data_IF_920529574707
#
_entry.id   IF_920529574707
#
_cell.length_a   1.000
_cell.length_b   1.000
_cell.length_c   1.000
_cell.angle_alpha   90.00
_cell.angle_beta   90.00
_cell.angle_gamma   90.00
#
_symmetry.space_group_name_H-M   'P 1'
#
loop_
_entity.id
_entity.type
_entity.pdbx_description
1 polymer ?
#
# COMPACT_ATOMS: atom_id res chain seq x y z
N UNK A 1 10.04 8.11 31.03
CA UNK A 1 10.98 8.79 32.03
C UNK A 1 12.54 9.43 31.94
N UNK A 2 12.87 8.58 31.10
CA UNK A 2 14.72 8.33 30.37
C UNK A 2 14.34 9.12 29.36
N UNK A 3 13.45 9.00 28.69
CA UNK A 3 13.12 9.47 27.06
C UNK A 3 13.37 10.99 27.18
N UNK A 4 12.12 11.70 28.01
CA UNK A 4 11.92 12.76 28.36
C UNK A 4 13.64 14.03 29.27
N UNK A 5 13.93 12.92 30.03
CA UNK A 5 15.29 13.50 30.28
C UNK A 5 16.40 13.91 29.27
N UNK A 6 16.22 12.59 28.40
CA UNK A 6 17.28 12.74 27.13
C UNK A 6 16.66 14.22 26.11
N UNK A 7 15.51 14.64 25.85
CA UNK A 7 14.93 15.00 25.52
C UNK A 7 14.05 14.31 23.90
N UNK A 8 13.90 13.21 23.98
CA UNK A 8 13.70 12.33 22.46
C UNK A 8 12.29 13.09 22.47
N UNK A 9 12.31 13.27 20.70
CA UNK A 9 10.90 13.36 20.05
C UNK A 9 10.37 12.51 20.15
N UNK A 10 10.12 10.99 20.08
CA UNK A 10 9.97 10.04 19.42
C UNK A 10 10.33 8.58 20.62
N UNK A 11 9.65 7.75 20.31
CA UNK A 11 10.05 6.00 21.22
C UNK A 11 9.74 4.96 19.98
N UNK A 12 10.65 4.27 19.83
CA UNK A 12 10.39 3.27 19.21
C UNK A 12 10.29 1.95 20.30
N UNK A 13 9.05 1.05 20.07
CA UNK A 13 8.91 -0.15 20.67
C UNK A 13 9.28 -1.59 19.74
N UNK A 14 10.56 -2.24 19.86
CA UNK A 14 10.75 -3.03 19.54
C UNK A 14 11.11 -4.29 19.92
N UNK A 15 10.28 -5.50 19.22
CA UNK A 15 10.47 -6.62 19.62
C UNK A 15 12.13 -7.48 19.68
N UNK A 16 12.96 -8.39 20.28
CA UNK A 16 13.94 -8.42 20.40
C UNK A 16 14.50 -9.58 19.15
N UNK A 17 13.57 -10.08 18.94
CA UNK A 17 13.22 -10.54 17.83
C UNK A 17 12.93 -10.76 16.33
N UNK A 18 13.22 -9.37 16.44
CA UNK A 18 12.62 -8.65 14.92
C UNK A 18 14.33 -7.79 14.56
N UNK A 19 14.65 -8.55 13.45
CA UNK A 19 15.65 -7.86 12.80
C UNK A 19 15.82 -7.30 11.81
N UNK A 20 16.08 -5.10 11.64
CA UNK A 20 15.51 -5.02 10.95
C UNK A 20 16.04 -5.28 9.53
N UNK A 21 16.14 -4.99 8.28
CA UNK A 21 16.38 -5.43 7.47
C UNK A 21 16.38 -3.60 6.07
N UNK A 22 15.15 -3.26 6.26
CA UNK A 22 14.81 -2.14 5.80
C UNK A 22 13.97 -1.46 6.53
N UNK A 23 14.47 -0.46 7.14
CA UNK A 23 13.25 0.06 7.87
C UNK A 23 13.57 1.48 8.46
N UNK A 24 12.70 2.46 8.18
CA UNK A 24 12.81 4.14 8.02
C UNK A 24 12.68 4.25 9.25
N UNK A 25 13.02 4.65 10.18
CA UNK A 25 13.08 5.11 12.10
C UNK A 25 12.93 6.89 12.13
N UNK A 26 13.00 7.59 10.66
CA UNK A 26 12.72 8.81 11.26
C UNK A 26 11.53 9.14 11.41
N UNK A 27 11.42 10.15 12.28
CA UNK A 27 10.54 11.09 12.94
C UNK A 27 9.12 11.03 12.40
N UNK A 28 8.12 10.81 12.91
CA UNK A 28 6.38 10.38 12.75
C UNK A 28 5.80 11.39 13.88
N UNK A 29 4.65 12.37 13.12
CA UNK A 29 4.12 13.23 13.87
C UNK A 29 2.75 12.37 14.68
N UNK A 30 2.92 11.23 14.17
CA UNK A 30 1.61 10.09 14.31
C UNK A 30 2.53 8.83 14.61
N UNK A 31 1.66 7.95 15.77
CA UNK A 31 2.01 6.61 15.64
C UNK A 31 1.92 6.12 14.43
N UNK A 32 2.90 4.60 14.30
CA UNK A 32 3.64 4.19 13.36
C UNK A 32 3.34 2.90 13.59
N UNK A 33 2.78 1.95 12.95
CA UNK A 33 3.36 0.32 12.81
C UNK A 33 4.42 0.08 12.17
N UNK A 34 5.33 -0.15 12.67
CA UNK A 34 6.63 -0.35 11.54
C UNK A 34 6.90 -1.72 10.71
N UNK A 35 6.27 -2.86 11.90
CA UNK A 35 6.33 -3.84 11.26
C UNK A 35 5.57 -4.61 10.26
N UNK A 36 5.38 -3.87 9.18
CA UNK A 36 4.41 -3.74 8.02
C UNK A 36 5.20 -5.65 7.50
N UNK A 37 6.20 -5.80 6.66
CA UNK A 37 6.63 -6.68 6.56
C UNK A 37 7.74 -7.91 7.21
N UNK A 38 7.78 -9.41 7.20
CA UNK A 38 7.80 -9.96 8.48
C UNK A 38 8.67 -11.14 7.31
N UNK A 39 9.83 -11.42 7.53
CA UNK A 39 10.93 -12.25 6.74
C UNK A 39 10.51 -13.86 7.78
N UNK A 40 9.98 -14.49 7.63
CA UNK A 40 10.49 -15.37 8.60
C UNK A 40 11.63 -16.27 8.89
N UNK A 41 12.34 -17.10 9.92
CA UNK A 41 13.47 -17.58 9.60
C UNK A 41 13.91 -18.52 8.99
N UNK A 42 13.54 -19.32 8.52
CA UNK A 42 13.15 -20.75 8.27
C UNK A 42 12.72 -20.50 6.19
N UNK A 43 12.84 -19.65 5.52
CA UNK A 43 11.90 -19.71 3.86
C UNK A 43 11.15 -19.77 3.75
N UNK A 44 10.18 -19.39 4.57
CA UNK A 44 8.85 -19.59 4.39
C UNK A 44 8.36 -17.89 4.02
N UNK A 45 7.54 -17.98 3.04
CA UNK A 45 7.32 -17.16 2.14
C UNK A 45 6.44 -15.84 3.21
N UNK A 46 7.32 -14.82 2.81
CA UNK A 46 6.58 -13.42 3.74
C UNK A 46 5.44 -13.62 4.40
N UNK A 47 4.82 -13.46 5.28
CA UNK A 47 3.65 -13.54 5.95
C UNK A 47 3.20 -12.11 5.76
N UNK A 48 2.41 -11.94 5.16
CA UNK A 48 1.25 -10.45 5.40
C UNK A 48 0.40 -10.64 6.50
N UNK A 49 0.94 -9.58 7.57
CA UNK A 49 0.25 -9.63 8.70
C UNK A 49 -1.39 -9.35 8.12
N UNK A 50 -2.12 -9.35 9.48
CA UNK A 50 -3.67 -8.57 9.05
C UNK A 50 -3.35 -7.64 9.59
N UNK A 51 -4.89 -6.60 9.07
CA UNK A 51 -4.88 -5.45 9.71
C UNK A 51 -5.18 -4.99 9.97
N UNK A 52 -5.24 -5.83 11.45
CA UNK A 52 -5.33 -5.12 13.10
C UNK A 52 -4.37 -5.22 13.58
N UNK A 53 -3.06 -6.13 13.34
CA UNK A 53 -1.80 -6.39 13.82
C UNK A 53 -1.48 -4.87 13.71
N UNK A 54 -0.46 -4.59 15.35
CA UNK A 54 -0.21 -3.46 15.55
C UNK A 54 1.11 -4.01 16.84
N UNK A 55 1.58 -5.04 16.49
CA UNK A 55 3.01 -5.10 17.59
C UNK A 55 4.09 -6.10 16.70
N UNK A 56 5.41 -6.31 17.04
CA UNK A 56 6.40 -6.61 16.70
C UNK A 56 7.16 -5.42 16.90
N UNK A 57 6.71 -3.80 15.86
CA UNK A 57 7.62 -2.83 15.71
C UNK A 57 6.90 -1.48 16.05
N UNK A 58 6.53 -0.97 16.93
CA UNK A 58 5.92 0.29 17.01
C UNK A 58 6.67 1.45 17.08
N UNK A 59 6.32 2.53 16.47
CA UNK A 59 6.71 4.35 17.23
C UNK A 59 5.78 5.13 17.36
N UNK A 60 6.33 6.12 18.18
CA UNK A 60 5.13 6.82 19.10
C UNK A 60 5.97 8.24 19.11
N UNK A 61 5.26 9.45 18.83
CA UNK A 61 5.69 10.58 19.35
C UNK A 61 5.05 10.31 20.81
N UNK A 62 5.91 11.10 21.94
CA UNK A 62 6.26 11.11 23.26
C UNK A 62 4.84 11.40 23.61
N UNK A 63 4.20 12.76 23.14
CA UNK A 63 3.02 13.26 23.65
C UNK A 63 2.06 12.20 23.22
N UNK A 64 1.96 11.63 22.63
CA UNK A 64 0.56 10.24 21.41
C UNK A 64 0.87 9.17 22.90
N UNK A 65 1.95 8.88 22.87
CA UNK A 65 2.51 7.84 23.50
C UNK A 65 2.09 7.76 25.81
N UNK A 66 2.23 9.13 25.73
CA UNK A 66 1.63 9.77 27.15
C UNK A 66 0.29 9.64 27.43
N UNK A 67 -0.53 10.18 26.21
CA UNK A 67 -2.02 10.57 25.64
C UNK A 67 -2.81 9.38 25.72
N UNK A 68 -2.32 8.14 25.65
CA UNK A 68 -2.35 6.92 26.02
C UNK A 68 -2.72 6.17 27.03
N UNK A 69 -1.64 6.61 27.85
CA UNK A 69 -1.52 6.40 28.99
C UNK A 69 -0.26 5.50 29.22
N UNK A 70 0.63 5.03 27.93
CA UNK A 70 1.30 3.81 27.17
C UNK A 70 0.92 1.81 27.42
N UNK A 71 1.70 1.71 27.72
CA UNK A 71 1.12 0.31 27.27
C UNK A 71 0.44 -0.12 28.74
N UNK A 72 -0.61 -0.68 28.87
CA UNK A 72 -0.66 -1.33 30.11
C UNK A 72 0.24 -2.78 30.73
N UNK A 73 0.23 -2.45 32.31
CA UNK A 73 1.06 -3.12 33.06
C UNK A 73 0.35 -4.61 33.46
N UNK A 74 -1.27 -4.54 33.12
CA UNK A 74 -1.32 -6.13 33.40
C UNK A 74 -1.54 -7.44 32.61
N UNK A 75 -0.87 -7.26 31.04
CA UNK A 75 -0.61 -8.06 29.99
C UNK A 75 0.65 -9.01 31.10
N UNK A 76 1.09 -10.40 31.13
CA UNK A 76 1.86 -11.23 31.46
C UNK A 76 1.79 -12.47 30.52
N UNK A 77 3.20 -12.80 30.22
CA UNK A 77 2.86 -13.79 28.72
C UNK A 77 2.97 -13.37 27.55
N UNK A 78 1.97 -13.90 26.52
CA UNK A 78 2.13 -13.86 25.28
C UNK A 78 0.70 -13.06 24.55
N UNK A 79 0.91 -12.31 24.20
CA UNK A 79 -0.59 -11.83 23.60
C UNK A 79 -1.86 -11.08 23.81
N UNK A 80 -2.76 -9.96 22.67
CA UNK A 80 -3.42 -9.10 23.41
C UNK A 80 -2.63 -7.91 23.65
N UNK A 81 -2.24 -7.71 24.32
CA UNK A 81 -0.94 -6.45 24.91
C UNK A 81 -1.05 -5.49 23.35
N UNK A 82 -0.66 -6.18 22.45
CA UNK A 82 -0.41 -5.15 21.35
C UNK A 82 -2.40 -4.68 20.83
N UNK A 83 -3.28 -5.63 21.23
CA UNK A 83 -4.68 -5.17 20.27
C UNK A 83 -4.79 -4.30 21.99
N UNK A 84 -4.43 -4.26 22.92
CA UNK A 84 -5.40 -2.98 23.53
C UNK A 84 -4.24 -1.65 23.35
N UNK A 85 -2.99 -1.65 22.98
CA UNK A 85 -2.36 -0.32 22.66
C UNK A 85 -2.93 0.21 21.87
N UNK A 86 -3.43 -0.71 20.51
CA UNK A 86 -4.74 -0.12 19.38
C UNK A 86 -5.70 0.37 20.05
N UNK A 87 -6.54 -0.39 20.77
CA UNK A 87 -7.44 -0.09 21.63
C UNK A 87 -7.29 0.72 21.71
N UNK A 88 -6.22 1.58 23.08
CA UNK A 88 -5.68 2.87 23.86
C UNK A 88 -5.70 3.87 22.54
N UNK A 89 -5.06 3.54 21.58
CA UNK A 89 -5.08 4.61 20.15
C UNK A 89 -6.58 5.15 19.69
N UNK A 90 -7.25 3.87 19.30
CA UNK A 90 -8.39 4.10 19.13
C UNK A 90 -9.38 5.07 19.33
N UNK A 91 -9.69 4.55 21.05
CA UNK A 91 -10.38 5.28 21.58
C UNK A 91 -9.81 6.84 22.22
N UNK A 92 -8.65 6.89 22.22
CA UNK A 92 -7.92 8.51 22.16
C UNK A 92 -7.91 9.36 20.77
N UNK A 93 -8.56 8.99 19.71
CA UNK A 93 -8.88 9.30 18.13
C UNK A 93 -7.12 10.05 18.34
N UNK A 94 -6.63 8.76 18.19
CA UNK A 94 -4.45 9.15 17.38
C UNK A 94 -5.38 8.62 16.04
N UNK A 95 -5.12 9.00 14.92
CA UNK A 95 -4.51 9.10 13.57
C UNK A 95 -3.68 8.02 13.38
N UNK A 96 -3.46 6.73 13.45
CA UNK A 96 -2.91 5.33 13.65
C UNK A 96 -2.56 5.01 12.07
N UNK A 97 -3.15 5.37 11.28
CA UNK A 97 -3.12 4.81 10.26
C UNK A 97 -2.94 6.16 8.48
N UNK A 98 -3.27 7.46 9.35
CA UNK A 98 -3.65 8.49 8.09
C UNK A 98 -2.81 9.64 8.66
N UNK A 99 -1.91 10.25 7.88
CA UNK A 99 -1.48 11.49 7.56
C UNK A 99 -2.88 12.25 7.29
N UNK A 100 -3.07 13.31 8.05
CA UNK A 100 -3.42 14.70 8.05
C UNK A 100 -2.74 15.62 7.08
N UNK A 101 -2.53 15.15 6.37
CA UNK A 101 -1.97 16.41 5.03
C UNK A 101 -2.25 17.85 5.07
N UNK A 102 -2.51 18.93 6.10
CA UNK A 102 -3.31 20.20 5.82
C UNK A 102 -2.31 21.12 5.01
N UNK A 103 -2.69 21.57 4.46
CA UNK A 103 -1.95 22.63 3.55
C UNK A 103 -1.01 22.04 2.40
N UNK A 104 -1.24 21.01 1.78
CA UNK A 104 0.11 20.68 0.51
C UNK A 104 -0.12 21.58 -0.19
N UNK A 105 0.37 22.40 -0.79
CA UNK A 105 0.60 22.73 -1.53
C UNK A 105 0.80 21.58 -2.75
N UNK A 106 -0.59 21.60 -3.57
CA UNK A 106 -0.14 20.06 -4.75
C UNK A 106 0.53 20.49 -6.03
N UNK A 107 1.85 20.23 -5.53
CA UNK A 107 2.68 20.47 -6.70
C UNK A 107 2.36 19.20 -6.74
N UNK A 108 1.27 19.35 -8.43
CA UNK A 108 1.50 18.55 -9.51
C UNK A 108 2.73 18.11 -9.90
N UNK A 109 3.31 17.23 -9.60
CA UNK A 109 4.20 15.98 -10.47
C UNK A 109 3.40 15.64 -11.88
N UNK A 110 4.06 15.51 -12.46
CA UNK A 110 3.89 15.28 -13.68
C UNK A 110 4.99 14.18 -14.14
N UNK A 111 4.66 12.70 -14.28
CA UNK A 111 5.60 11.77 -14.32
C UNK A 111 5.25 11.35 -16.17
N UNK A 112 6.83 11.80 -16.85
CA UNK A 112 6.94 11.40 -18.03
C UNK A 112 7.52 10.01 -18.64
N UNK A 113 7.03 8.83 -19.43
CA UNK A 113 7.25 7.78 -19.81
C UNK A 113 7.92 8.38 -21.42
N UNK A 114 9.41 8.10 -21.40
CA UNK A 114 9.66 8.56 -22.97
C UNK A 114 9.80 7.10 -23.67
N UNK A 115 9.24 6.19 -23.57
CA UNK A 115 8.93 5.05 -24.93
C UNK A 115 10.53 4.58 -25.47
N UNK A 116 11.58 4.63 -24.43
CA UNK A 116 12.28 3.70 -24.52
C UNK A 116 12.66 2.45 -23.45
N UNK A 117 12.33 3.17 -22.62
CA UNK A 117 12.59 2.48 -20.91
C UNK A 117 12.41 2.82 -19.65
N UNK A 118 11.13 3.39 -19.95
CA UNK A 118 10.79 4.18 -18.65
C UNK A 118 9.83 3.22 -18.67
N UNK A 119 9.31 2.58 -17.22
CA UNK A 119 8.30 2.57 -16.38
C UNK A 119 7.91 2.43 -14.71
N UNK A 120 6.60 2.17 -14.31
CA UNK A 120 6.43 1.75 -12.95
C UNK A 120 6.70 0.35 -12.84
N UNK A 121 7.14 -0.32 -12.03
CA UNK A 121 7.34 -1.70 -11.13
C UNK A 121 6.18 -1.37 -9.87
N UNK A 122 5.76 -2.21 -9.82
CA UNK A 122 4.38 -2.43 -8.30
C UNK A 122 4.98 -3.56 -8.01
N UNK A 123 5.10 -3.99 -6.34
CA UNK A 123 5.45 -4.87 -5.32
C UNK A 123 3.63 -5.37 -5.76
N UNK A 124 2.64 -4.79 -5.95
CA UNK A 124 1.31 -5.83 -5.90
C UNK A 124 1.10 -6.95 -6.99
N UNK A 125 0.46 -7.70 -6.30
CA UNK A 125 -0.70 -9.04 -7.29
C UNK A 125 -1.52 -8.57 -7.33
N UNK A 126 -1.95 -7.96 -8.53
CA UNK A 126 -2.98 -8.35 -8.98
C UNK A 126 -3.93 -9.66 -9.03
N UNK A 127 -5.36 -9.90 -8.11
CA UNK A 127 -5.86 -11.84 -8.38
C UNK A 127 -6.78 -11.65 -9.44
N UNK A 128 -6.07 -12.36 -10.40
CA UNK A 128 -7.11 -12.97 -11.33
C UNK A 128 -8.18 -14.16 -11.25
N UNK A 129 -8.60 -14.78 -10.00
CA UNK A 129 -9.27 -15.56 -9.59
C UNK A 129 -10.26 -14.90 -8.82
N UNK A 130 -11.18 -13.70 -9.33
CA UNK A 130 -11.61 -12.77 -7.71
C UNK A 130 -12.35 -11.66 -9.41
N UNK A 131 -13.39 -11.07 -9.41
CA UNK A 131 -13.45 -9.49 -9.82
C UNK A 131 -13.07 -8.76 -9.13
N UNK A 132 -12.16 -7.95 -9.96
CA UNK A 132 -11.31 -6.90 -10.13
C UNK A 132 -11.91 -5.86 -10.94
N UNK A 133 -11.22 -4.28 -10.51
CA UNK A 133 -11.04 -3.33 -11.39
C UNK A 133 -9.77 -2.73 -11.41
N UNK A 134 -9.81 -2.21 -12.69
CA UNK A 134 -8.22 -1.40 -12.48
C UNK A 134 -9.10 0.49 -13.15
N UNK A 135 -8.13 1.08 -12.49
CA UNK A 135 -8.19 2.52 -13.49
C UNK A 135 -6.78 2.85 -13.46
N UNK A 136 -6.87 3.67 -14.51
CA UNK A 136 -5.64 4.39 -15.37
C UNK A 136 -5.76 6.03 -15.74
N UNK A 137 -4.99 7.02 -15.34
CA UNK A 137 -5.42 8.40 -15.87
C UNK A 137 -3.65 8.47 -17.13
N UNK A 138 -3.33 8.53 -17.90
CA UNK A 138 -2.50 8.87 -18.50
C UNK A 138 -3.17 9.97 -19.98
N UNK A 139 -1.91 10.39 -20.63
CA UNK A 139 -1.82 11.48 -21.77
C UNK A 139 -1.01 10.53 -22.69
N UNK A 140 -1.19 9.92 -23.63
CA UNK A 140 -0.82 9.44 -24.91
C UNK A 140 0.48 10.61 -25.23
N UNK A 141 1.62 10.96 -25.25
CA UNK A 141 2.59 11.80 -26.28
C UNK A 141 2.01 11.29 -27.61
N UNK A 142 2.35 13.13 -28.25
CA UNK A 142 1.91 13.17 -29.89
C UNK A 142 3.12 12.76 -30.51
N UNK A 143 2.83 11.52 -31.57
CA UNK A 143 4.05 10.68 -32.02
C UNK A 143 3.98 11.59 -33.30
N UNK A 144 4.89 11.29 -33.82
CA UNK A 144 5.07 11.28 -35.60
C UNK A 144 4.48 9.70 -36.50
N UNK A 145 3.71 9.49 -36.61
CA UNK A 145 3.40 8.55 -37.03
C UNK A 145 4.21 8.50 -38.33
N UNK A 146 5.02 7.18 -38.35
CA UNK A 146 5.96 6.73 -39.58
C UNK A 146 4.64 5.87 -40.51
N UNK A 147 3.75 6.19 -41.35
CA UNK A 147 2.97 5.57 -42.62
C UNK A 147 3.97 4.41 -43.41
N UNK A 148 4.99 4.34 -42.76
CA UNK A 148 5.97 3.37 -43.52
C UNK A 148 6.18 2.18 -42.83
N UNK A 149 6.17 2.36 -41.78
CA UNK A 149 5.62 0.78 -40.61
C UNK A 149 4.84 -0.16 -40.63
N UNK A 150 4.83 -0.92 -40.01
CA UNK A 150 3.95 -1.54 -39.21
C UNK A 150 3.15 -1.13 -37.82
N UNK A 151 1.74 -1.25 -37.89
CA UNK A 151 1.34 -0.56 -36.26
C UNK A 151 2.10 -0.55 -35.14
N UNK A 152 3.00 0.45 -34.68
CA UNK A 152 3.46 0.72 -33.19
C UNK A 152 2.72 0.52 -32.28
N UNK A 153 2.48 -0.60 -31.49
CA UNK A 153 2.13 -0.70 -30.09
C UNK A 153 2.87 -0.48 -28.80
N UNK A 154 1.57 0.28 -27.63
CA UNK A 154 2.27 0.82 -26.26
C UNK A 154 1.61 0.27 -25.39
N UNK A 155 2.32 -0.18 -24.54
CA UNK A 155 2.01 -0.95 -23.60
C UNK A 155 1.58 0.12 -22.28
N UNK A 156 0.66 0.16 -21.74
CA UNK A 156 0.26 1.36 -20.77
C UNK A 156 0.53 0.61 -20.01
N UNK A 157 -0.17 -1.15 -19.07
CA UNK A 157 -0.30 -1.91 -18.40
C UNK A 157 -0.04 -2.98 -18.35
N UNK A 158 0.78 -3.62 -18.04
CA UNK A 158 0.71 -5.30 -18.07
C UNK A 158 0.99 -6.39 -16.57
N UNK A 159 0.19 -7.46 -16.42
CA UNK A 159 0.69 -8.15 -15.56
C UNK A 159 1.41 -9.28 -16.18
N UNK A 160 2.77 -9.62 -16.41
CA UNK A 160 3.19 -10.40 -16.88
C UNK A 160 3.29 -11.98 -16.76
N UNK A 161 2.60 -12.13 -15.44
CA UNK A 161 2.91 -13.38 -14.68
C UNK A 161 2.13 -14.09 -15.14
N UNK A 162 0.51 -12.99 -15.93
CA UNK A 162 -0.62 -13.64 -16.46
C UNK A 162 -0.63 -13.63 -17.80
N UNK A 163 0.43 -12.78 -18.24
CA UNK A 163 0.63 -13.14 -19.94
C UNK A 163 -0.99 -11.80 -20.44
N UNK A 164 -0.97 -10.91 -19.97
CA UNK A 164 -2.21 -9.85 -19.77
C UNK A 164 -1.31 -8.38 -19.78
N UNK A 165 -2.20 -7.73 -20.89
CA UNK A 165 -1.51 -6.10 -20.87
C UNK A 165 -2.69 -5.61 -21.73
N UNK A 166 -2.55 -3.97 -21.43
CA UNK A 166 -3.38 -3.11 -22.06
C UNK A 166 -3.06 -2.13 -22.73
N UNK A 167 -2.82 -1.93 -23.67
CA UNK A 167 -2.65 -1.32 -25.00
C UNK A 167 -2.46 -0.33 -25.95
N UNK A 168 -2.13 0.56 -26.50
CA UNK A 168 -3.13 1.24 -27.94
C UNK A 168 -2.25 0.90 -28.86
N UNK A 169 -2.45 0.95 -30.26
CA UNK A 169 -1.81 1.07 -31.38
C UNK A 169 -1.85 1.74 -32.28
N UNK A 170 -1.10 2.75 -33.20
CA UNK A 170 -0.78 3.56 -33.89
C UNK A 170 -1.14 3.38 -35.25
N UNK A 171 -2.08 2.89 -35.91
CA UNK A 171 -2.21 2.70 -37.51
C UNK A 171 -3.43 3.24 -37.52
N UNK A 172 -2.64 4.46 -38.33
CA UNK A 172 -4.19 5.41 -38.91
C UNK A 172 -5.02 5.86 -37.09
N UNK A 173 -5.34 5.15 -36.08
CA UNK A 173 -5.96 5.44 -35.35
C UNK A 173 -5.55 5.16 -33.92
N UNK A 174 -5.45 5.59 -32.65
CA UNK A 174 -4.98 5.01 -31.55
C UNK A 174 -6.09 3.95 -31.19
N UNK A 175 -6.23 2.52 -31.46
CA UNK A 175 -7.42 1.63 -30.68
C UNK A 175 -6.69 0.97 -29.78
N UNK A 176 -7.39 1.45 -28.74
CA UNK A 176 -7.27 0.74 -27.86
C UNK A 176 -7.53 -0.96 -27.66
N UNK A 177 -6.08 -2.05 -27.24
CA UNK A 177 -6.38 -3.53 -27.12
C UNK A 177 -6.31 -4.04 -25.92
N UNK A 178 -6.84 -5.04 -25.72
CA UNK A 178 -6.33 -5.98 -24.78
C UNK A 178 -5.96 -7.28 -25.30
N UNK A 179 -4.24 -7.46 -24.14
CA UNK A 179 -3.94 -9.10 -24.78
C UNK A 179 -4.07 -9.87 -23.51
N UNK A 180 -4.22 -10.96 -23.44
CA UNK A 180 -4.65 -12.36 -22.77
C UNK A 180 -3.50 -13.40 -23.10
N UNK A 181 -3.61 -14.60 -22.25
CA UNK A 181 -2.78 -15.70 -22.69
C UNK A 181 -3.38 -15.95 -23.68
N UNK A 182 -3.90 -15.74 -24.42
CA UNK A 182 -3.88 -16.67 -25.98
C UNK A 182 -3.32 -15.68 -26.57
N UNK A 183 -2.18 -14.72 -26.46
CA UNK A 183 -1.51 -13.44 -27.34
C UNK A 183 -2.16 -13.24 -28.48
N UNK A 184 -3.82 -13.24 -28.69
CA UNK A 184 -4.57 -12.40 -29.47
C UNK A 184 -5.07 -11.20 -28.69
N UNK A 185 -5.24 -9.84 -29.50
CA UNK A 185 -6.09 -8.52 -29.89
C UNK A 185 -7.21 -8.97 -29.44
N UNK A 186 -7.70 -7.96 -28.50
CA UNK A 186 -9.21 -8.14 -28.36
C UNK A 186 -9.17 -6.33 -28.06
N UNK A 187 -9.91 -6.21 -29.45
CA UNK A 187 -10.17 -4.91 -29.54
C UNK A 187 -11.56 -4.39 -28.89
N UNK A 188 -11.35 -3.45 -27.90
CA UNK A 188 -12.51 -2.64 -27.73
C UNK A 188 -12.76 -1.26 -28.68
N UNK A 189 -14.07 -1.39 -29.12
CA UNK A 189 -14.12 -0.21 -30.27
C UNK A 189 -13.63 1.87 -29.68
N UNK A 190 -12.68 1.67 -28.85
CA UNK A 190 -12.70 3.18 -28.63
C UNK A 190 -11.41 3.41 -29.32
N UNK A 191 -11.37 4.95 -29.46
CA UNK A 191 -10.32 5.67 -29.76
C UNK A 191 -9.48 6.66 -28.87
N UNK A 192 -8.13 6.31 -28.47
CA UNK A 192 -7.48 7.47 -27.68
C UNK A 192 -7.01 8.71 -28.51
N UNK A 193 -6.98 9.85 -27.80
CA UNK A 193 -6.97 11.03 -28.35
C UNK A 193 -4.93 11.05 -27.90
N UNK A 194 -4.36 11.01 -29.19
CA UNK A 194 -2.81 11.78 -28.29
C UNK A 194 -3.16 13.18 -28.15
N UNK A 195 -1.56 13.53 -27.12
CA UNK A 195 -2.12 14.80 -26.41
C UNK A 195 -3.53 14.91 -25.72
N UNK A 196 -3.90 14.19 -25.37
CA UNK A 196 -5.19 14.20 -24.30
C UNK A 196 -4.88 13.58 -23.55
N UNK A 197 -5.50 14.00 -21.89
CA UNK A 197 -5.46 12.93 -20.55
C UNK A 197 -6.89 12.33 -21.03
N UNK A 198 -6.33 10.96 -20.36
CA UNK A 198 -7.91 9.92 -20.79
C UNK A 198 -7.72 8.82 -19.68
N UNK A 199 -8.86 8.58 -18.58
CA UNK A 199 -8.84 7.91 -18.03
C UNK A 199 -9.64 6.39 -18.37
N UNK A 200 -9.03 5.56 -17.93
CA UNK A 200 -9.66 4.14 -18.34
C UNK A 200 -9.96 3.36 -17.53
N UNK A 201 -11.20 3.07 -17.38
CA UNK A 201 -11.41 2.27 -16.29
C UNK A 201 -11.77 0.31 -17.02
N UNK A 202 -11.19 -0.65 -16.55
CA UNK A 202 -11.30 -1.78 -16.83
C UNK A 202 -12.21 -2.81 -15.47
N UNK A 203 -12.98 -3.30 -15.99
CA UNK A 203 -13.90 -3.97 -14.66
C UNK A 203 -13.95 -5.62 -15.69
N UNK A 204 -13.25 -6.31 -14.60
CA UNK A 204 -12.92 -7.71 -14.67
C UNK A 204 -14.58 -8.63 -14.03
N UNK A 205 -14.87 -9.13 -14.56
CA UNK A 205 -16.27 -10.28 -14.32
C UNK A 205 -15.46 -11.68 -13.88
N UNK A 206 -15.14 -12.26 -12.78
CA UNK A 206 -14.58 -13.60 -12.88
C UNK A 206 -16.18 -14.86 -13.25
N UNK A 207 -16.81 -15.15 -13.15
CA UNK A 207 -18.16 -15.47 -13.63
C UNK A 207 -18.17 -15.82 -15.16
N UNK A 208 -18.62 -13.97 -15.77
CA UNK A 208 -18.34 -14.25 -17.06
C UNK A 208 -17.52 -14.46 -17.85
N UNK A 209 -15.91 -14.31 -16.94
CA UNK A 209 -14.62 -14.22 -17.63
C UNK A 209 -14.96 -12.81 -18.81
N UNK A 210 -15.56 -12.06 -18.62
CA UNK A 210 -15.36 -10.67 -19.37
C UNK A 210 -14.69 -9.79 -18.95
N UNK A 211 -14.29 -8.71 -19.59
CA UNK A 211 -13.84 -7.28 -19.41
C UNK A 211 -14.38 -6.41 -19.83
N UNK A 212 -15.44 -5.40 -18.90
CA UNK A 212 -16.27 -3.91 -19.39
C UNK A 212 -14.86 -2.90 -19.31
N UNK A 213 -15.07 -1.88 -20.77
CA UNK A 213 -14.21 -0.92 -20.23
C UNK A 213 -14.99 0.60 -20.68
N UNK A 214 -14.97 1.29 -19.43
CA UNK A 214 -15.37 2.65 -19.68
C UNK A 214 -13.69 3.93 -19.92
N UNK A 215 -14.52 4.71 -20.69
CA UNK A 215 -13.57 5.85 -21.11
C UNK A 215 -13.98 7.00 -20.48
N UNK A 216 -13.16 7.53 -19.54
CA UNK A 216 -13.70 8.85 -19.23
C UNK A 216 -15.20 9.04 -18.75
N UNK A 217 -15.29 7.36 -17.38
CA UNK A 217 -16.73 7.48 -16.94
C UNK A 217 -17.88 7.13 -17.69
N UNK A 218 -17.58 7.06 -19.09
CA UNK A 218 -18.37 6.19 -20.35
C UNK A 218 -18.57 5.02 -20.08
N UNK A 219 -19.42 3.77 -20.56
CA UNK A 219 -19.30 2.95 -20.98
C UNK A 219 -19.07 2.51 -22.54
N UNK A 220 -17.85 1.89 -22.68
CA UNK A 220 -17.43 1.89 -24.23
C UNK A 220 -17.67 0.51 -24.66
N UNK A 221 -17.48 -0.23 -23.72
CA UNK A 221 -18.07 -1.66 -25.01
C UNK A 221 -17.62 -3.11 -23.65
N UNK A 222 -17.86 -3.95 -23.79
CA UNK A 222 -17.88 -5.38 -22.84
C UNK A 222 -16.50 -6.14 -24.16
N UNK A 223 -15.64 -7.07 -23.43
CA UNK A 223 -15.02 -8.36 -24.39
C UNK A 223 -15.89 -9.09 -25.10
N UNK A 224 -16.24 -9.06 -26.17
CA UNK A 224 -17.23 -10.66 -26.67
C UNK A 224 -16.63 -11.73 -26.35
N UNK A 225 -15.41 -11.87 -26.46
CA UNK A 225 -14.49 -13.45 -25.82
C UNK A 225 -14.05 -13.07 -24.37
N UNK A 226 -13.99 -14.73 -24.07
CA UNK A 226 -13.71 -14.55 -22.68
C UNK A 226 -11.85 -14.47 -22.45
N UNK A 227 -12.04 -13.07 -21.64
CA UNK A 227 -10.42 -13.21 -21.41
C UNK A 227 -9.97 -14.49 -20.33
N UNK A 228 -8.33 -15.13 -20.88
CA UNK A 228 -7.88 -16.08 -20.22
C UNK A 228 -6.68 -15.27 -19.81
N UNK A 229 -6.23 -15.57 -18.67
CA UNK A 229 -5.23 -15.83 -17.60
C UNK A 229 -4.36 -17.07 -17.62
N UNK A 230 -2.86 -16.86 -17.59
CA UNK A 230 -2.06 -17.92 -17.54
C UNK A 230 -2.35 -18.15 -16.27
N UNK A 231 -2.07 -19.58 -15.68
CA UNK A 231 -2.28 -20.20 -14.36
C UNK A 231 -0.88 -20.46 -13.85
N UNK A 232 0.03 -20.93 -14.70
CA UNK A 232 1.23 -21.67 -14.61
C UNK A 232 2.39 -20.51 -13.94
N UNK A 233 1.98 -19.31 -14.06
CA UNK A 233 3.29 -18.10 -13.20
C UNK A 233 3.15 -18.02 -11.70
N UNK A 234 3.68 -19.36 -11.27
CA UNK A 234 4.17 -19.14 -9.80
C UNK A 234 4.94 -17.89 -9.34
N UNK A 235 6.05 -17.34 -10.13
CA UNK A 235 6.94 -16.66 -9.43
C UNK A 235 6.62 -15.52 -10.19
N UNK A 236 6.34 -14.45 -11.25
CA UNK A 236 5.92 -12.92 -10.94
C UNK A 236 5.14 -12.78 -10.66
N UNK A 237 4.87 -11.52 -9.24
CA UNK A 237 3.78 -10.74 -8.42
C UNK A 237 4.28 -9.66 -8.81
N UNK A 238 4.48 -9.17 -10.18
CA UNK A 238 4.67 -7.95 -10.18
C UNK A 238 3.59 -7.55 -10.93
N UNK A 239 2.68 -6.25 -11.40
CA UNK A 239 2.74 -5.59 -12.20
C UNK A 239 3.16 -4.22 -13.13
N UNK A 240 3.08 -3.59 -14.09
CA UNK A 240 3.91 -2.71 -14.52
C UNK A 240 2.97 -1.54 -15.21
N UNK A 241 3.35 -0.78 -15.07
CA UNK A 241 2.78 0.69 -16.05
C UNK A 241 3.58 1.04 -16.65
N UNK A 242 3.21 1.47 -17.75
CA UNK A 242 4.56 1.83 -18.93
C UNK A 242 5.11 0.72 -20.26
N UNK A 243 5.08 -0.20 -19.50
CA UNK A 243 5.39 -1.45 -20.67
C UNK A 243 5.00 -2.69 -20.47
N UNK A 244 4.88 -3.45 -21.49
CA UNK A 244 4.49 -4.93 -21.50
C UNK A 244 5.67 -5.74 -20.27
N UNK A 245 6.61 -6.34 -20.82
CA UNK A 245 7.01 -7.01 -19.96
C UNK A 245 8.61 -6.57 -20.09
N UNK A 246 9.63 -6.32 -19.08
CA UNK A 246 11.13 -5.29 -19.36
C UNK A 246 12.00 -6.56 -19.56
N UNK A 247 11.30 -7.86 -19.05
CA UNK A 247 12.81 -8.97 -19.05
C UNK A 247 12.42 -10.32 -20.09
N UNK A 248 11.65 -10.03 -20.98
CA UNK A 248 11.27 -10.63 -22.59
C UNK A 248 12.44 -10.00 -23.33
N UNK A 249 13.18 -10.61 -24.46
CA UNK A 249 13.94 -10.69 -25.33
C UNK A 249 13.45 -10.15 -26.41
N UNK A 250 11.98 -10.42 -26.41
CA UNK A 250 10.83 -9.70 -27.54
C UNK A 250 10.83 -7.68 -26.99
N UNK A 251 11.45 -7.40 -28.19
CA UNK A 251 10.95 -5.42 -28.07
C UNK A 251 9.67 -5.03 -27.27
N UNK A 252 10.11 -4.82 -25.74
CA UNK A 252 9.02 -4.99 -24.85
C UNK A 252 8.64 -3.38 -25.58
N UNK A 253 7.15 -3.30 -25.76
CA UNK A 253 6.16 -2.20 -26.57
C UNK A 253 5.98 -0.82 -25.26
N UNK A 254 7.07 -0.32 -25.31
CA UNK A 254 6.89 1.06 -23.98
C UNK A 254 6.24 2.21 -24.59
N UNK A 255 5.53 2.52 -23.27
CA UNK A 255 4.35 3.88 -23.13
C UNK A 255 5.27 4.90 -23.59
N UNK A 256 4.90 6.09 -24.47
CA UNK A 256 5.22 7.26 -24.28
C UNK A 256 4.38 8.22 -24.04
N UNK A 257 4.60 8.93 -22.88
CA UNK A 257 3.44 10.24 -22.87
C UNK A 257 4.00 10.32 -21.35
N UNK A 258 2.55 10.94 -20.64
CA UNK A 258 2.38 10.86 -19.15
C UNK A 258 1.58 10.03 -18.49
N UNK A 259 1.87 10.21 -16.95
CA UNK A 259 0.77 9.69 -16.18
C UNK A 259 0.56 10.19 -14.93
N UNK A 260 -1.00 10.00 -14.79
CA UNK A 260 -1.16 11.00 -13.50
C UNK A 260 -1.50 9.84 -12.33
N UNK A 261 -2.60 9.08 -12.80
CA UNK A 261 -2.78 7.93 -10.90
C UNK A 261 -3.05 6.57 -11.37
N UNK A 262 -2.84 5.78 -10.76
CA UNK A 262 -3.59 4.35 -10.69
C UNK A 262 -4.26 3.82 -9.79
N UNK A 263 -5.26 3.33 -10.29
CA UNK A 263 -6.13 2.27 -8.94
C UNK A 263 -6.46 1.13 -9.54
N UNK A 264 -5.94 0.30 -7.99
CA UNK A 264 -6.76 -1.51 -8.08
C UNK A 264 -7.72 -1.46 -7.33
N UNK A 265 -9.01 -2.11 -7.44
CA UNK A 265 -9.58 -2.73 -6.46
C UNK A 265 -9.67 -4.35 -7.15
N UNK A 266 -9.96 -4.99 -5.67
CA UNK A 266 -10.30 -6.64 -5.91
C UNK A 266 -11.93 -6.92 -5.81
N UNK A 267 -12.07 -5.73 -6.62
CA UNK A 267 -14.14 -5.89 -6.79
C UNK A 267 -14.44 -5.27 -8.07
N UNK A 268 -15.80 -5.67 -8.28
CA UNK A 268 -16.41 -5.06 -9.22
C UNK A 268 -17.05 -3.54 -9.23
N UNK A 269 -16.61 -2.17 -9.63
CA UNK A 269 -16.56 -1.18 -9.28
C UNK A 269 -18.25 -1.05 -10.21
N UNK A 270 -19.08 -0.39 -9.61
CA UNK A 270 -20.38 -0.02 -10.74
C UNK A 270 -20.00 1.08 -11.32
N UNK A 271 -21.32 1.55 -12.27
CA UNK A 271 -20.72 2.69 -13.31
C UNK A 271 -20.82 4.02 -12.81
N UNK A 272 -21.67 4.08 -11.72
CA UNK A 272 -22.01 5.16 -11.20
C UNK A 272 -20.68 5.60 -10.00
N UNK A 273 -19.71 4.45 -9.61
CA UNK A 273 -18.61 4.75 -9.28
C UNK A 273 -17.50 5.00 -9.70
N UNK A 274 -17.80 4.39 -10.84
CA UNK A 274 -16.64 5.02 -11.72
C UNK A 274 -16.58 6.32 -12.81
N UNK A 275 -17.97 6.85 -13.22
CA UNK A 275 -18.20 7.95 -13.07
C UNK A 275 -17.93 9.56 -11.96
N UNK A 276 -18.17 8.53 -10.75
CA UNK A 276 -17.77 9.38 -9.17
C UNK A 276 -16.21 9.80 -8.87
N UNK A 277 -15.13 8.39 -9.18
CA UNK A 277 -14.23 8.58 -9.13
C UNK A 277 -13.47 9.17 -10.29
N UNK A 278 -13.86 9.10 -11.38
CA UNK A 278 -13.08 9.63 -12.65
C UNK A 278 -13.31 11.29 -12.25
N UNK A 279 -14.43 11.65 -12.09
CA UNK A 279 -14.31 13.19 -11.70
C UNK A 279 -13.76 13.86 -10.25
N UNK A 280 -14.04 12.85 -9.29
CA UNK A 280 -13.19 13.14 -8.22
C UNK A 280 -12.10 12.21 -7.37
N UNK A 281 -10.73 12.23 -8.34
CA UNK A 281 -9.68 11.48 -7.98
C UNK A 281 -9.26 11.37 -6.54
N UNK A 282 -9.48 12.73 -5.73
CA UNK A 282 -9.12 13.09 -4.41
C UNK A 282 -9.62 12.36 -3.28
N UNK A 283 -11.07 12.18 -3.60
CA UNK A 283 -12.00 10.98 -2.84
C UNK A 283 -12.29 9.33 -2.80
N UNK A 284 -11.45 8.93 -3.19
CA UNK A 284 -10.82 7.81 -4.12
C UNK A 284 -10.65 6.96 -2.47
N UNK A 285 -10.31 7.54 -1.27
CA UNK A 285 -9.78 6.99 -0.07
C UNK A 285 -10.77 7.31 0.63
N UNK A 286 -11.78 8.00 0.63
CA UNK A 286 -13.09 8.47 1.28
C UNK A 286 -14.03 7.37 1.60
N UNK A 287 -14.74 6.68 2.43
CA UNK A 287 -15.81 6.08 2.37
C UNK A 287 -16.62 6.85 2.26
N UNK A 288 -18.05 6.66 1.54
CA UNK A 288 -19.69 7.22 1.42
C UNK A 288 -19.07 8.69 0.64
N UNK A 289 -18.51 8.61 -0.39
CA UNK A 289 -18.39 9.80 -1.34
C UNK A 289 -19.24 9.91 -2.19
N UNK A 290 -20.95 10.60 -2.67
CA UNK A 290 -21.46 10.93 -3.35
C UNK A 290 -22.16 8.85 -3.76
N UNK A 291 -21.76 8.49 -4.55
CA UNK A 291 -22.34 6.87 -4.78
C UNK A 291 -21.38 6.09 -4.78
N UNK A 292 -19.69 6.69 -4.30
CA UNK A 292 -18.77 5.89 -4.28
C UNK A 292 -18.51 4.90 -3.09
N UNK A 293 -18.61 3.51 -2.47
CA UNK A 293 -18.64 2.56 -1.22
C UNK A 293 -17.59 1.73 -2.01
N UNK A 294 -16.95 1.68 -2.63
CA UNK A 294 -15.65 0.61 -2.86
C UNK A 294 -14.31 0.89 -2.19
N UNK A 295 -13.79 1.90 -1.39
CA UNK A 295 -13.03 2.36 -0.78
C UNK A 295 -12.57 1.20 -0.06
N UNK A 296 -13.00 0.06 0.42
CA UNK A 296 -12.52 -1.15 1.29
C UNK A 296 -11.95 -1.85 0.13
N UNK A 297 -12.33 -1.75 -0.81
CA UNK A 297 -11.67 -2.79 -1.58
C UNK A 297 -10.43 -2.44 -2.97
N UNK A 298 -10.30 -0.88 -2.33
CA UNK A 298 -9.02 -0.36 -2.67
C UNK A 298 -7.77 -1.17 -2.25
N UNK A 299 -6.79 -1.76 -2.80
CA UNK A 299 -5.76 -2.37 -2.63
C UNK A 299 -4.05 -1.54 -3.28
N UNK A 300 -4.29 -0.97 -4.41
CA UNK A 300 -3.49 0.00 -4.91
C UNK A 300 -4.02 1.37 -5.14
N UNK A 301 -3.44 2.49 -4.67
CA UNK A 301 -3.66 3.68 -5.27
C UNK A 301 -2.10 4.65 -5.57
N UNK A 302 -1.79 4.76 -6.36
CA UNK A 302 -0.82 5.74 -7.43
C UNK A 302 -1.42 7.22 -7.88
N UNK A 303 -0.81 8.09 -7.04
CA UNK A 303 -1.08 9.72 -7.85
C UNK A 303 0.47 10.03 -7.78
N UNK A 304 0.50 10.78 -8.83
CA UNK A 304 2.23 11.27 -9.02
C UNK A 304 2.37 12.44 -8.00
N UNK A 305 1.26 13.21 -7.73
CA UNK A 305 1.63 14.25 -6.49
C UNK A 305 2.08 13.84 -5.41
N UNK A 306 2.47 12.45 -5.03
CA UNK A 306 2.99 11.52 -3.80
C UNK A 306 4.01 10.47 -4.29
N UNK A 307 5.20 11.54 -4.99
CA UNK A 307 6.59 10.90 -5.09
C UNK A 307 7.41 11.19 -4.49
N UNK A 308 8.05 10.15 -3.77
CA UNK A 308 9.34 9.73 -2.79
C UNK A 308 10.28 9.26 -3.21
N UNK A 309 11.53 9.51 -3.28
CA UNK A 309 12.91 8.87 -3.45
C UNK A 309 12.92 7.88 -4.84
N UNK A 310 12.11 8.63 -6.02
CA UNK A 310 11.59 7.75 -7.08
C UNK A 310 10.99 6.50 -6.79
N UNK A 311 10.01 6.72 -6.12
CA UNK A 311 9.09 5.91 -6.09
C UNK A 311 7.22 6.65 -5.95
N UNK A 312 6.63 6.28 -6.42
CA UNK A 312 4.98 6.35 -6.22
C UNK A 312 4.70 5.77 -4.93
N UNK A 313 3.96 6.90 -3.88
CA UNK A 313 3.66 6.24 -2.41
C UNK A 313 2.37 5.12 -2.79
N UNK A 314 1.46 4.18 -2.28
CA UNK A 314 0.46 3.82 -2.27
C UNK A 314 -0.18 4.20 -1.09
N UNK A 315 -1.32 5.37 -1.85
CA UNK A 315 -1.98 5.67 -0.53
C UNK A 315 -3.29 5.09 -0.32
N UNK A 316 -3.18 3.17 -0.81
CA UNK A 316 -4.02 2.47 -0.13
C UNK A 316 -3.90 2.00 0.97
N UNK A 317 -4.69 1.20 2.26
CA UNK A 317 -4.19 0.79 3.21
C UNK A 317 -3.32 -0.25 3.15
N UNK A 318 -2.59 -0.98 1.76
CA UNK A 318 -1.86 -2.23 1.68
C UNK A 318 -0.25 -1.85 1.50
N UNK A 319 0.11 -0.19 1.26
CA UNK A 319 1.43 -0.01 1.03
C UNK A 319 2.33 -0.54 -0.19
N UNK A 320 1.89 -1.06 -1.35
CA UNK A 320 2.08 -1.42 -2.48
C UNK A 320 3.19 -0.36 -2.91
N UNK A 321 4.40 -0.04 -2.87
CA UNK A 321 5.32 1.52 -3.41
C UNK A 321 5.55 0.95 -5.17
N UNK A 322 5.61 1.71 -5.67
CA UNK A 322 5.52 1.35 -7.27
C UNK A 322 7.27 2.25 -7.40
N UNK A 323 8.17 1.36 -7.50
CA UNK A 323 9.26 2.00 -8.56
C UNK A 323 9.26 2.48 -9.39
N UNK A 324 9.81 3.60 -9.63
CA UNK A 324 9.95 4.60 -10.87
C UNK A 324 11.18 4.45 -11.52
N UNK A 325 11.40 3.85 -12.83
CA UNK A 325 12.55 3.21 -13.38
C UNK A 325 12.28 4.66 -14.96
N UNK A 326 13.44 5.15 -14.76
CA UNK A 326 13.76 5.73 -15.72
C UNK A 326 12.97 7.29 -16.35
N UNK A 327 11.94 6.96 -15.46
CA UNK A 327 11.13 8.60 -16.16
C UNK A 327 11.30 9.92 -15.55
N UNK A 328 10.79 10.69 -16.37
CA UNK A 328 10.92 12.15 -15.84
C UNK A 328 10.01 12.21 -14.84
N UNK A 329 10.28 13.43 -13.76
CA UNK A 329 9.58 13.48 -12.99
C UNK A 329 9.41 15.74 -13.06
N UNK A 330 8.25 15.78 -13.32
CA UNK A 330 8.32 17.50 -13.93
C UNK A 330 7.40 18.06 -12.63
N UNK A 331 7.42 19.25 -12.76
CA UNK A 331 6.79 19.61 -11.17
C UNK A 331 5.67 20.87 -12.52
N UNK A 332 4.56 20.69 -12.15
CA UNK A 332 3.67 21.52 -13.01
C UNK A 332 3.32 23.13 -11.88
N UNK A 333 3.04 23.95 -12.54
CA UNK A 333 3.16 26.06 -12.35
C UNK A 333 1.32 25.22 -11.31
N UNK A 334 0.85 24.77 -11.15
CA UNK A 334 -0.68 24.62 -10.62
C UNK A 334 -0.51 24.28 -9.59
N UNK A 335 -0.48 25.14 -8.21
CA UNK A 335 -0.62 25.21 -6.81
C UNK A 335 -2.35 24.82 -6.49
N UNK A 336 -3.03 23.87 -5.91
CA UNK A 336 -4.15 23.74 -5.45
C UNK A 336 -3.44 23.19 -3.82
N UNK A 337 -4.68 23.83 -2.84
CA UNK A 337 -4.06 23.50 -1.68
C UNK A 337 -5.54 22.27 -1.43
N UNK A 338 -5.02 21.23 -0.89
CA UNK A 338 -6.03 20.12 -0.55
C UNK A 338 -6.16 19.48 0.43
N UNK A 339 -6.43 19.14 1.10
CA UNK A 339 -6.10 18.33 2.87
C UNK A 339 -6.98 16.86 1.97
N UNK A 340 -5.23 16.37 2.40
CA UNK A 340 -5.99 14.53 2.04
C UNK A 340 -5.48 13.72 3.74
N UNK A 341 -6.49 13.03 3.72
CA UNK A 341 -6.17 11.64 4.64
C UNK A 341 -5.44 10.43 3.79
N UNK A 342 -4.23 10.60 4.02
CA UNK A 342 -3.63 9.44 3.62
C UNK A 342 -3.20 8.55 4.54
N UNK A 343 -3.77 6.89 4.02
CA UNK A 343 -3.39 5.70 4.94
C UNK A 343 -1.54 6.14 5.14
N UNK A 344 -0.99 5.98 6.17
CA UNK A 344 0.37 5.92 6.01
C UNK A 344 0.92 4.69 6.92
N UNK A 345 1.14 4.00 5.76
CA UNK A 345 2.26 2.89 6.27
C UNK A 345 3.63 2.86 5.53
N UNK A 346 4.62 3.34 6.70
CA UNK A 346 5.56 3.48 6.60
C UNK A 346 6.17 1.81 6.05
N UNK A 347 6.70 1.63 4.41
CA UNK A 347 7.23 0.10 4.06
C UNK A 347 8.73 0.07 5.41
N UNK A 348 8.47 -1.19 6.06
CA UNK A 348 9.26 -1.72 6.86
C UNK A 348 9.83 -3.09 6.70
N UNK A 349 10.94 -3.46 6.12
CA UNK A 349 10.84 -5.09 6.12
C UNK A 349 12.46 -5.54 7.37
N UNK A 350 11.33 -6.36 8.04
CA UNK A 350 12.05 -7.24 9.23
C UNK A 350 12.08 -8.71 8.75
N UNK A 351 13.23 -9.23 9.50
CA UNK A 351 13.88 -10.41 9.50
C UNK A 351 13.04 -11.20 11.30
N UNK A 352 12.54 -11.95 11.25
CA UNK A 352 11.93 -12.56 12.50
C UNK A 352 13.18 -13.83 13.05
N UNK A 353 13.69 -13.87 14.08
CA UNK A 353 14.33 -14.53 14.56
C UNK A 353 13.88 -16.25 15.11
N UNK A 354 13.97 -16.68 14.59
CA UNK A 354 13.43 -17.99 15.53
C UNK A 354 14.27 -18.28 17.31
N UNK A 355 13.67 -18.65 17.77
CA UNK A 355 14.38 -18.66 19.34
C UNK A 355 14.09 -20.12 19.58
N UNK A 356 15.27 -20.08 20.01
CA UNK A 356 15.60 -21.62 20.23
C UNK A 356 14.85 -22.15 21.31
N UNK A 357 14.15 -23.10 21.20
CA UNK A 357 12.61 -23.55 22.05
C UNK A 357 12.96 -24.04 23.69
N UNK A 358 13.92 -22.71 24.15
CA UNK A 358 14.00 -22.78 25.37
C UNK A 358 12.57 -22.91 26.71
N UNK A 359 11.55 -23.53 26.23
CA UNK A 359 10.37 -24.14 27.36
C UNK A 359 9.16 -23.34 26.82
N UNK A 360 9.23 -22.41 25.56
CA UNK A 360 8.46 -21.93 24.99
C UNK A 360 7.53 -23.20 23.93
N UNK A 361 7.02 -24.42 24.40
CA UNK A 361 6.02 -24.92 23.47
C UNK A 361 4.84 -23.73 22.90
N UNK A 362 5.33 -24.11 21.51
CA UNK A 362 3.06 -23.35 21.08
C UNK A 362 2.73 -24.32 21.08
N UNK A 363 2.19 -24.96 21.85
CA UNK A 363 0.97 -25.75 22.67
C UNK A 363 1.30 -25.18 23.91
N UNK A 364 2.17 -24.27 24.96
CA UNK A 364 1.53 -24.04 26.19
C UNK A 364 0.67 -23.24 26.29
N UNK A 365 0.36 -22.26 25.33
CA UNK A 365 -0.46 -21.43 25.01
C UNK A 365 -2.32 -21.91 25.21
N UNK A 366 -2.08 -23.37 24.75
CA UNK A 366 -3.63 -24.25 24.53
C UNK A 366 -3.50 -24.80 25.91
N UNK A 367 -2.57 -25.27 27.00
CA UNK A 367 -3.15 -25.67 28.21
C UNK A 367 -3.04 -24.65 29.40
N UNK A 368 -2.20 -24.03 29.42
CA UNK A 368 -2.59 -22.88 30.83
C UNK A 368 -3.22 -22.02 30.76
N UNK A 369 -4.59 -21.85 31.13
CA UNK A 369 -5.27 -20.37 30.49
C UNK A 369 -4.83 -19.06 30.72
N UNK A 370 -3.39 -19.03 30.24
CA UNK A 370 -2.80 -17.51 30.28
C UNK A 370 -3.32 -16.74 29.06
N UNK A 371 -4.06 -17.20 28.07
CA UNK A 371 -4.51 -16.50 26.71
C UNK A 371 -5.68 -15.97 27.33
N UNK A 372 -6.72 -16.93 27.38
CA UNK A 372 -8.19 -16.90 28.12
C UNK A 372 -8.16 -15.55 28.93
N UNK A 373 -7.16 -15.56 29.87
CA UNK A 373 -6.98 -14.48 30.76
C UNK A 373 -6.69 -13.10 30.44
N UNK A 374 -5.43 -13.49 29.56
CA UNK A 374 -5.60 -12.08 28.56
C UNK A 374 -6.28 -11.47 27.53
N UNK A 375 -7.44 -12.30 26.82
CA UNK A 375 -8.42 -11.98 26.20
C UNK A 375 -9.27 -11.45 26.81
N UNK A 376 -9.39 -11.99 28.20
CA UNK A 376 -10.65 -11.58 29.51
C UNK A 376 -10.41 -9.65 29.52
N UNK A 377 -8.88 -9.56 30.04
CA UNK A 377 -8.36 -8.28 29.96
C UNK A 377 -8.49 -7.67 28.75
N UNK A 378 -8.36 -7.50 27.85
CA UNK A 378 -8.89 -6.71 26.39
C UNK A 378 -10.55 -6.45 26.38
N UNK A 379 -11.20 -7.81 26.90
CA UNK A 379 -12.77 -7.36 27.14
C UNK A 379 -13.25 -6.29 27.86
N UNK A 380 -12.40 -6.27 29.04
CA UNK A 380 -12.74 -5.84 30.08
C UNK A 380 -12.46 -4.43 29.89
N UNK A 381 -11.09 -4.05 29.54
CA UNK A 381 -10.75 -2.81 28.55
C UNK A 381 -11.86 -2.35 27.69
N UNK A 382 -12.40 -2.88 26.43
CA UNK A 382 -13.33 -2.55 25.67
C UNK A 382 -14.86 -2.20 26.18
N UNK A 383 -15.16 -2.80 26.91
CA UNK A 383 -16.18 -2.92 27.76
C UNK A 383 -16.23 -1.59 28.67
N UNK A 384 -15.26 -1.08 29.67
CA UNK A 384 -14.60 -0.20 30.14
C UNK A 384 -13.54 0.70 30.16
N UNK A 385 -13.22 1.50 28.88
CA UNK A 385 -12.09 2.00 28.88
C UNK A 385 -11.55 3.08 29.58
N UNK A 386 -12.40 3.70 30.83
CA UNK A 386 -11.67 4.61 31.75
C UNK A 386 -10.73 3.71 32.55
N UNK A 387 -10.59 2.24 32.53
CA UNK A 387 -9.53 1.70 32.79
C UNK A 387 -8.46 1.86 31.89
N UNK A 388 -8.24 2.63 30.95
CA UNK A 388 -6.76 2.58 30.36
C UNK A 388 -6.19 4.28 30.88
N UNK A 389 -6.78 4.63 31.61
CA UNK A 389 -6.41 6.14 32.41
C UNK A 389 -5.79 5.86 34.17
N UNK A 390 -5.53 4.82 34.69
CA UNK A 390 -5.37 3.83 35.95
C UNK A 390 -4.60 2.58 35.82
N UNK A 391 -4.06 2.54 34.26
CA UNK A 391 -3.22 1.33 34.11
C UNK A 391 -2.27 1.58 32.72
N UNK A 392 -1.07 1.57 33.06
CA UNK A 392 -0.22 1.99 32.44
C UNK A 392 0.83 2.78 32.45
N UNK A 393 1.11 4.56 32.31
CA UNK A 393 2.65 4.84 32.69
C UNK A 393 1.91 5.64 33.78
N UNK A 394 0.16 5.73 34.33
CA UNK A 394 -0.28 6.50 35.57
C UNK A 394 0.41 5.23 36.72
N UNK A 395 0.16 4.08 36.62
CA UNK A 395 0.75 3.08 37.58
C UNK A 395 2.15 2.42 37.71
N UNK A 396 2.80 3.00 36.56
CA UNK A 396 4.08 2.34 36.39
C UNK A 396 4.84 2.65 38.16
N UNK A 397 5.72 1.69 38.25
CA UNK A 397 6.61 1.92 39.46
C UNK A 397 7.79 0.58 38.42
N UNK A 398 8.87 1.33 38.68
CA UNK A 398 10.00 0.52 38.69
C UNK A 398 11.78 1.21 39.38
N UNK A 399 12.07 0.48 39.55
CA UNK A 399 13.79 0.49 40.24
C UNK A 399 14.55 0.48 39.51
N UNK A 400 15.71 1.62 39.08
CA UNK A 400 16.93 1.31 38.78
C UNK A 400 17.51 0.60 39.47
N UNK A 401 18.15 -0.46 38.97
CA UNK A 401 18.93 -1.53 39.52
C UNK A 401 20.28 -1.08 38.52
N UNK A 402 20.60 -0.91 37.76
CA UNK A 402 21.93 -0.50 36.55
C UNK A 402 21.67 0.09 35.53
N UNK A 403 22.99 1.05 35.34
CA UNK A 403 22.89 2.03 34.09
C UNK A 403 24.45 1.68 33.37
N UNK A 404 24.58 0.98 32.06
CA UNK A 404 25.94 0.96 31.27
C UNK A 404 25.52 1.30 29.97
N UNK A 405 26.51 2.47 30.12
CA UNK A 405 26.78 2.92 28.55
C UNK A 405 27.79 2.24 27.95
N UNK A 406 27.05 2.03 26.54
CA UNK A 406 28.32 1.38 25.55
C UNK A 406 28.53 2.08 24.90
N UNK A 407 27.68 3.17 24.21
CA UNK A 407 28.48 4.03 23.68
C UNK A 407 28.37 5.85 23.57
N UNK A 408 28.55 6.61 22.90
CA UNK A 408 28.06 8.14 23.20
C UNK A 408 26.49 8.43 22.96
N UNK A 409 25.69 7.03 22.66
CA UNK A 409 24.22 7.00 21.84
C UNK A 409 23.97 6.02 22.90
N UNK A 410 24.02 5.04 22.82
CA UNK A 410 23.61 3.99 23.56
C UNK A 410 23.38 3.70 24.85
N UNK A 411 22.71 3.60 25.46
CA UNK A 411 22.68 2.95 27.00
C UNK A 411 21.74 1.94 27.49
N UNK A 412 22.32 1.01 28.28
CA UNK A 412 21.36 0.05 28.75
C UNK A 412 21.30 0.55 30.14
N UNK A 413 19.95 0.33 30.24
CA UNK A 413 19.15 0.70 31.59
C UNK A 413 18.67 -0.78 32.18
N UNK A 414 18.76 -1.32 33.40
CA UNK A 414 18.39 -2.48 33.95
C UNK A 414 17.10 -2.30 35.03
N UNK A 415 15.96 -2.28 34.92
CA UNK A 415 15.31 -1.62 35.85
C UNK A 415 14.42 -3.50 36.25
N UNK A 416 13.93 -3.13 37.69
CA UNK A 416 13.13 -4.46 38.50
C UNK A 416 11.77 -3.49 38.64
N UNK A 417 10.66 -4.57 38.31
CA UNK A 417 9.19 -3.90 38.36
C UNK A 417 8.51 -4.55 39.37
#
# INVERSE_FOLDING_TARGET
RYAKKLRCDYLVFHDIDMLPIDVDYSFSEYPIHLATDIIPDDDEPTRKLFDSYFGGVTMFPIEDFEKINGYSNKYWGWGFEDDDLLYRCKINELDLDTIKIKNVSKNTQILKFNGINSYIQSNNIITTYRDFSITICFEPAKLKLDHTKQSDEFTIFSIPGYDFAISYTSFNRYNFCLFDSSLKAIYLNTEIKPAYKTNITLVYDFISKKIKMYQDGNFVGESEEIVKFNKNYKNEKYFYIGVGNPNREIIPNWFNGSFEYFAYYDSKLSQDEIIEITNNTEHLLNKDFGKYSSSDYLKTYYDTTFIRDYKLIDLSPHNNLGNIINCEISESDTINDVDFNIPYRRYSKFKSIKHENNGFNGNRWKTDNTRWNQLRLVNEVMENPELTKTDGLSDLNFVEHNKRKIDKNIQIITVGI
#
